data_IF_192771582700
#
_entry.id   IF_192771582700
#
_cell.length_a   1.000
_cell.length_b   1.000
_cell.length_c   1.000
_cell.angle_alpha   90.00
_cell.angle_beta   90.00
_cell.angle_gamma   90.00
#
_symmetry.space_group_name_H-M   'P 1'
#
loop_
_entity.id
_entity.type
_entity.pdbx_description
1 polymer ?
#
# COMPACT_ATOMS: atom_id res chain seq x y z
N UNK A 1 48.37 7.62 -21.36
CA UNK A 1 48.50 8.53 -22.79
C UNK A 1 47.92 8.25 -23.86
N UNK A 2 46.52 8.36 -24.21
CA UNK A 2 45.83 8.19 -25.39
C UNK A 2 44.47 8.87 -25.83
N UNK A 3 44.47 10.12 -25.54
CA UNK A 3 43.14 10.45 -25.02
C UNK A 3 42.36 11.23 -26.54
N UNK A 4 43.34 11.22 -28.06
CA UNK A 4 42.85 11.54 -29.04
C UNK A 4 42.92 10.73 -30.29
N UNK A 5 42.79 9.38 -30.05
CA UNK A 5 43.22 8.34 -31.18
C UNK A 5 42.01 7.97 -30.93
N UNK A 6 41.43 7.57 -32.33
CA UNK A 6 39.81 7.47 -32.72
C UNK A 6 40.04 6.89 -34.26
N UNK A 7 39.32 5.45 -34.57
CA UNK A 7 39.06 5.02 -35.79
C UNK A 7 37.71 4.51 -36.28
N UNK A 8 36.96 4.73 -37.39
CA UNK A 8 36.23 4.44 -38.67
C UNK A 8 36.67 3.10 -38.81
N UNK A 9 34.73 2.73 -37.86
CA UNK A 9 34.62 1.15 -38.18
C UNK A 9 32.94 1.21 -38.80
N UNK A 10 32.87 0.10 -39.75
CA UNK A 10 31.29 -0.12 -40.00
C UNK A 10 30.80 -0.74 -38.85
N UNK A 11 29.68 -0.37 -39.03
CA UNK A 11 28.85 -0.99 -37.43
C UNK A 11 27.49 -1.47 -38.70
N UNK A 12 27.24 -2.80 -38.36
CA UNK A 12 25.94 -3.65 -39.22
C UNK A 12 24.85 -3.47 -38.25
N UNK A 13 24.84 -2.95 -37.17
CA UNK A 13 23.50 -2.31 -36.63
C UNK A 13 22.70 -1.39 -36.75
N UNK A 14 23.79 -0.30 -36.75
CA UNK A 14 23.35 1.37 -37.79
C UNK A 14 23.73 1.03 -39.31
N UNK A 15 24.25 0.09 -39.93
CA UNK A 15 24.06 -0.08 -41.41
C UNK A 15 24.86 1.66 -41.94
N UNK A 16 25.93 1.79 -41.22
CA UNK A 16 26.87 3.29 -41.42
C UNK A 16 28.21 3.22 -40.70
N UNK A 17 29.01 3.90 -41.20
CA UNK A 17 30.40 3.95 -40.85
C UNK A 17 30.30 5.10 -39.40
N UNK A 18 31.19 4.62 -38.49
CA UNK A 18 31.40 5.41 -36.99
C UNK A 18 32.30 5.18 -36.34
N UNK A 19 32.38 6.20 -35.54
CA UNK A 19 33.47 6.73 -35.18
C UNK A 19 33.71 5.92 -33.85
N UNK A 20 34.67 5.19 -33.39
CA UNK A 20 35.37 4.79 -31.95
C UNK A 20 36.67 4.84 -31.80
N UNK A 21 36.71 4.46 -30.38
CA UNK A 21 38.17 4.70 -29.88
C UNK A 21 39.35 3.56 -30.38
N UNK A 22 40.16 4.03 -30.40
CA UNK A 22 41.38 2.91 -31.18
C UNK A 22 41.23 1.43 -30.03
N UNK A 23 40.78 1.43 -28.77
CA UNK A 23 40.61 0.66 -28.08
C UNK A 23 39.60 -0.93 -28.27
N UNK A 24 38.51 -0.25 -29.76
CA UNK A 24 37.36 -0.48 -29.87
C UNK A 24 37.85 -1.85 -30.80
N UNK A 25 37.56 -3.07 -30.42
CA UNK A 25 38.10 -4.70 -31.35
C UNK A 25 36.62 -4.73 -32.07
N UNK A 26 36.90 -4.66 -33.50
CA UNK A 26 36.35 -4.94 -34.27
C UNK A 26 36.20 -6.64 -35.03
N UNK A 27 34.82 -7.33 -34.78
CA UNK A 27 35.12 -8.55 -35.49
C UNK A 27 35.20 -8.92 -36.84
N UNK A 28 36.43 -8.95 -37.44
CA UNK A 28 37.18 -8.99 -38.89
C UNK A 28 37.65 -10.61 -38.65
N UNK A 29 37.41 -10.65 -39.92
CA UNK A 29 38.17 -12.76 -40.36
C UNK A 29 39.34 -12.20 -40.80
N UNK A 30 40.24 -13.37 -40.38
CA UNK A 30 41.79 -13.91 -40.67
C UNK A 30 42.81 -13.76 -39.94
N UNK A 31 43.75 -14.33 -39.49
CA UNK A 31 45.11 -14.69 -39.28
C UNK A 31 45.89 -13.98 -39.49
N UNK A 32 46.61 -13.54 -38.30
CA UNK A 32 48.17 -13.42 -38.20
C UNK A 32 49.17 -13.86 -36.76
N UNK A 33 49.95 -14.52 -37.06
CA UNK A 33 50.98 -14.71 -35.66
C UNK A 33 51.14 -13.81 -34.92
N UNK A 34 52.05 -13.85 -33.86
CA UNK A 34 52.85 -12.91 -33.06
C UNK A 34 52.34 -12.43 -31.14
N UNK A 35 53.07 -13.34 -30.65
CA UNK A 35 53.74 -13.11 -29.16
C UNK A 35 52.26 -12.30 -28.35
N UNK A 36 52.03 -14.17 -27.45
CA UNK A 36 52.39 -13.99 -25.83
C UNK A 36 52.10 -12.55 -25.08
N UNK A 37 51.14 -12.87 -24.02
CA UNK A 37 50.14 -12.19 -23.42
C UNK A 37 49.55 -13.86 -22.15
N UNK A 38 50.02 -14.49 -21.30
CA UNK A 38 49.31 -14.90 -20.08
C UNK A 38 47.36 -15.65 -20.27
N UNK A 39 47.59 -16.67 -20.93
CA UNK A 39 46.25 -17.41 -20.91
C UNK A 39 46.10 -17.68 -19.39
N UNK A 40 45.36 -16.80 -18.64
CA UNK A 40 44.41 -17.36 -17.22
C UNK A 40 42.75 -18.10 -18.20
N UNK A 41 42.72 -19.19 -18.05
CA UNK A 41 41.19 -20.28 -18.78
C UNK A 41 40.05 -19.30 -18.39
N UNK A 42 39.75 -18.36 -19.03
CA UNK A 42 37.76 -17.89 -18.81
C UNK A 42 37.35 -19.48 -19.47
N UNK A 43 37.37 -20.53 -18.59
CA UNK A 43 36.74 -21.55 -19.67
C UNK A 43 34.87 -21.53 -19.02
N UNK A 44 34.59 -20.38 -19.75
CA UNK A 44 33.24 -20.68 -19.57
C UNK A 44 32.46 -22.09 -19.65
N UNK A 45 31.90 -22.72 -18.94
CA UNK A 45 31.29 -23.91 -19.35
C UNK A 45 30.05 -23.23 -20.68
N UNK A 46 29.83 -23.67 -21.65
CA UNK A 46 29.40 -23.69 -22.80
C UNK A 46 28.23 -24.96 -22.31
N UNK A 47 27.29 -24.91 -21.37
CA UNK A 47 26.82 -25.96 -21.33
C UNK A 47 25.47 -25.57 -22.49
N UNK A 48 26.04 -26.69 -23.74
CA UNK A 48 24.94 -26.89 -24.87
C UNK A 48 24.14 -28.12 -24.29
N UNK A 49 22.93 -27.63 -23.53
CA UNK A 49 22.06 -28.43 -23.72
C UNK A 49 21.41 -28.99 -24.89
N UNK A 50 21.90 -30.64 -25.04
CA UNK A 50 21.27 -31.35 -26.18
C UNK A 50 19.86 -31.52 -25.92
N UNK A 51 19.16 -31.51 -26.94
CA UNK A 51 17.86 -31.35 -26.96
C UNK A 51 17.38 -32.75 -26.36
N UNK A 52 17.87 -33.94 -26.70
CA UNK A 52 17.69 -34.93 -26.13
C UNK A 52 17.62 -35.17 -24.21
N UNK A 53 18.62 -34.04 -23.77
CA UNK A 53 18.29 -34.27 -22.39
C UNK A 53 17.21 -32.74 -21.84
N UNK A 54 17.48 -32.18 -22.52
CA UNK A 54 15.89 -31.73 -22.79
C UNK A 54 14.54 -32.04 -22.60
N UNK A 55 14.06 -33.14 -23.49
CA UNK A 55 12.82 -33.92 -23.59
C UNK A 55 13.07 -34.98 -22.77
N UNK A 56 14.29 -35.66 -21.39
CA UNK A 56 14.63 -36.35 -20.65
C UNK A 56 14.32 -35.24 -19.58
N UNK A 57 14.76 -34.51 -19.32
CA UNK A 57 14.14 -33.74 -18.42
C UNK A 57 12.51 -33.01 -18.03
N UNK A 58 11.80 -33.27 -19.46
CA UNK A 58 11.17 -32.44 -19.18
C UNK A 58 9.76 -33.96 -19.20
N UNK A 59 10.10 -34.93 -19.46
CA UNK A 59 9.10 -36.13 -18.88
C UNK A 59 9.40 -36.54 -17.84
N UNK A 60 10.43 -36.36 -16.57
CA UNK A 60 10.86 -36.30 -15.32
C UNK A 60 10.01 -35.17 -14.41
N UNK A 61 9.35 -34.26 -15.31
CA UNK A 61 8.74 -33.35 -14.24
C UNK A 61 9.66 -32.49 -13.47
N UNK A 62 10.92 -32.41 -13.87
CA UNK A 62 11.76 -31.13 -13.18
C UNK A 62 11.45 -29.76 -13.59
N UNK A 63 10.38 -29.59 -14.87
CA UNK A 63 10.03 -28.71 -15.30
C UNK A 63 8.98 -27.85 -14.11
N UNK A 64 8.97 -27.35 -12.91
CA UNK A 64 8.32 -27.06 -12.52
C UNK A 64 8.58 -25.43 -12.56
N UNK A 65 7.92 -24.75 -13.19
CA UNK A 65 7.96 -22.96 -13.27
C UNK A 65 7.55 -23.22 -12.21
N UNK A 66 7.56 -22.80 -10.89
CA UNK A 66 6.97 -22.15 -9.71
C UNK A 66 6.48 -21.12 -10.48
N UNK A 67 5.07 -21.02 -10.41
CA UNK A 67 4.59 -19.16 -10.76
C UNK A 67 4.62 -18.63 -8.83
N UNK A 68 5.93 -17.79 -9.33
CA UNK A 68 5.32 -16.85 -8.11
C UNK A 68 3.95 -16.76 -8.16
N UNK A 69 3.44 -17.15 -7.07
CA UNK A 69 1.92 -16.35 -6.60
C UNK A 69 2.10 -14.55 -6.85
N UNK A 70 1.94 -14.14 -7.57
CA UNK A 70 1.54 -12.71 -7.81
C UNK A 70 0.56 -12.30 -6.43
N UNK A 71 0.72 -11.84 -5.42
CA UNK A 71 -0.09 -11.16 -4.78
C UNK A 71 -0.79 -10.24 -5.60
N UNK A 72 -2.41 -10.55 -5.50
CA UNK A 72 -3.22 -9.89 -6.58
C UNK A 72 -4.16 -8.79 -5.61
N UNK A 73 -3.49 -7.69 -5.69
CA UNK A 73 -3.77 -6.78 -5.03
C UNK A 73 -5.66 -6.69 -5.76
N UNK A 74 -6.12 -6.78 -4.40
CA UNK A 74 -7.92 -7.58 -4.33
C UNK A 74 -8.90 -6.92 -3.37
N UNK A 75 -9.61 -7.14 -3.47
CA UNK A 75 -10.72 -6.61 -3.03
C UNK A 75 -12.16 -7.60 -2.87
N UNK A 76 -12.28 -8.27 -1.59
CA UNK A 76 -12.88 -9.45 -1.12
C UNK A 76 -13.70 -9.15 0.15
N UNK A 77 -14.86 -9.80 -0.16
CA UNK A 77 -15.67 -9.89 1.08
C UNK A 77 -15.12 -11.12 1.92
N UNK A 78 -16.07 -11.01 2.99
CA UNK A 78 -15.42 -11.91 3.86
C UNK A 78 -16.38 -12.68 3.70
N UNK A 79 -17.03 -14.39 3.37
CA UNK A 79 -18.04 -14.97 2.60
C UNK A 79 -18.29 -15.38 4.23
N UNK A 80 -17.47 -15.25 5.31
CA UNK A 80 -17.75 -15.85 6.61
C UNK A 80 -18.47 -15.17 7.87
N UNK A 81 -18.36 -13.72 7.45
CA UNK A 81 -19.58 -12.68 8.05
C UNK A 81 -20.59 -12.89 7.97
N UNK A 82 -21.41 -12.19 8.49
CA UNK A 82 -22.93 -12.11 8.79
C UNK A 82 -23.21 -11.39 7.23
N UNK A 83 -24.08 -11.54 6.63
CA UNK A 83 -24.71 -11.48 4.93
C UNK A 83 -24.79 -9.64 5.54
N UNK A 84 -25.53 -9.48 6.12
CA UNK A 84 -25.52 -7.65 6.25
C UNK A 84 -24.24 -7.28 6.62
N UNK A 85 -23.23 -7.52 6.65
CA UNK A 85 -21.84 -7.39 6.21
C UNK A 85 -20.58 -7.63 5.39
N UNK A 86 -21.50 -8.56 4.17
CA UNK A 86 -20.50 -9.25 3.10
C UNK A 86 -21.05 -8.21 1.92
N UNK A 87 -19.91 -7.16 2.00
CA UNK A 87 -20.63 -6.24 0.76
C UNK A 87 -20.06 -6.65 -0.51
N UNK A 88 -21.03 -6.15 -1.66
CA UNK A 88 -20.69 -6.46 -3.14
C UNK A 88 -19.77 -5.78 -3.82
N UNK A 89 -18.97 -6.72 -4.76
CA UNK A 89 -17.59 -6.21 -5.32
C UNK A 89 -17.99 -6.42 -6.19
N UNK A 90 -18.22 -5.35 -7.45
CA UNK A 90 -18.49 -4.93 -8.84
C UNK A 90 -17.07 -4.63 -9.27
N UNK A 91 -17.05 -4.18 -10.58
CA UNK A 91 -16.38 -3.10 -11.52
C UNK A 91 -16.87 -2.04 -11.84
N UNK A 92 -16.66 -0.92 -11.67
CA UNK A 92 -16.92 0.01 -12.86
C UNK A 92 -16.40 0.04 -14.40
N UNK A 93 -17.39 1.00 -14.78
CA UNK A 93 -17.07 0.12 -16.40
C UNK A 93 -15.53 1.03 -16.63
N UNK A 94 -15.25 1.68 -16.22
CA UNK A 94 -13.76 1.92 -16.66
C UNK A 94 -12.68 1.17 -15.35
N UNK A 95 -13.00 -0.19 -14.84
CA UNK A 95 -12.92 -1.23 -14.58
C UNK A 95 -11.72 -1.00 -12.83
N UNK A 96 -12.25 -0.27 -12.04
CA UNK A 96 -12.16 -0.27 -10.94
C UNK A 96 -13.13 -1.02 -9.96
N UNK A 97 -12.36 -1.42 -8.84
CA UNK A 97 -13.65 -2.21 -8.09
C UNK A 97 -14.16 -1.17 -7.20
N UNK A 98 -15.16 -1.57 -7.36
CA UNK A 98 -16.65 -0.78 -7.05
C UNK A 98 -16.96 -1.68 -5.50
N UNK A 99 -17.32 -1.12 -4.46
CA UNK A 99 -17.65 -2.03 -3.44
C UNK A 99 -18.92 -1.17 -3.17
N UNK A 100 -20.00 -1.88 -3.47
CA UNK A 100 -21.57 -1.34 -2.63
C UNK A 100 -21.25 -2.01 -1.36
N UNK A 101 -21.63 -0.79 -0.65
CA UNK A 101 -21.16 -0.98 0.94
C UNK A 101 -23.12 -1.79 1.19
N UNK A 102 -22.76 -1.99 2.72
CA UNK A 102 -24.18 -2.64 3.17
C UNK A 102 -24.81 -1.16 3.56
N UNK A 103 -26.16 -1.88 3.89
CA UNK A 103 -27.24 -0.85 4.54
C UNK A 103 -27.08 -0.26 6.00
N UNK A 104 -26.34 0.67 5.87
CA UNK A 104 -26.45 1.34 7.15
C UNK A 104 -26.84 1.12 8.43
N UNK A 105 -27.05 1.21 9.60
CA UNK A 105 -27.76 0.96 11.06
C UNK A 105 -28.31 2.03 11.07
N UNK A 106 -29.55 2.08 11.70
CA UNK A 106 -30.08 3.38 12.47
C UNK A 106 -29.13 4.89 12.64
N UNK A 107 -28.24 4.29 12.93
CA UNK A 107 -26.43 5.41 13.33
C UNK A 107 -26.45 5.96 12.07
N UNK A 108 -26.69 5.72 11.32
CA UNK A 108 -25.41 5.90 9.86
C UNK A 108 -24.08 4.76 9.45
N UNK A 109 -23.75 3.73 10.62
CA UNK A 109 -22.71 2.75 10.42
C UNK A 109 -23.25 1.39 9.16
N UNK A 110 -22.18 1.83 8.19
CA UNK A 110 -22.72 1.02 7.44
C UNK A 110 -21.35 -0.26 7.76
N UNK A 111 -21.43 -1.40 8.01
CA UNK A 111 -20.55 -2.11 8.66
C UNK A 111 -19.84 -3.59 7.23
N UNK A 112 -18.94 -2.93 6.68
CA UNK A 112 -18.15 -3.88 5.47
C UNK A 112 -17.00 -4.77 6.04
N UNK A 113 -17.28 -6.17 6.23
CA UNK A 113 -16.04 -6.90 6.42
C UNK A 113 -15.55 -7.63 5.14
N UNK A 114 -14.44 -7.65 5.53
CA UNK A 114 -13.31 -8.14 4.09
C UNK A 114 -12.37 -9.29 4.56
N UNK A 115 -11.85 -10.73 3.49
CA UNK A 115 -10.62 -10.94 3.98
C UNK A 115 -9.74 -11.39 3.16
N UNK A 116 -10.06 -9.61 2.03
CA UNK A 116 -8.80 -8.94 1.59
C UNK A 116 -9.43 -7.37 1.34
N UNK A 117 -8.60 -6.44 1.70
CA UNK A 117 -8.80 -5.30 1.26
C UNK A 117 -7.53 -4.26 0.68
N UNK A 118 -7.59 -4.47 -0.91
CA UNK A 118 -6.12 -3.65 -1.13
C UNK A 118 -6.37 -3.25 -2.41
N UNK A 119 -6.26 -2.06 -2.41
CA UNK A 119 -6.20 -0.86 -3.26
C UNK A 119 -4.96 -0.26 -4.54
N UNK A 120 -5.46 -1.15 -5.55
CA UNK A 120 -4.35 -1.10 -6.55
C UNK A 120 -4.64 0.59 -6.76
N UNK A 121 -2.89 0.80 -7.41
CA UNK A 121 -2.98 2.57 -8.09
C UNK A 121 -3.77 3.13 -8.82
N UNK A 122 -4.62 2.53 -9.60
CA UNK A 122 -6.37 2.92 -10.38
C UNK A 122 -7.15 3.50 -8.77
N UNK A 123 -7.25 3.18 -8.09
CA UNK A 123 -8.51 3.57 -6.77
C UNK A 123 -9.13 2.12 -6.43
N UNK A 124 -10.20 2.53 -6.07
CA UNK A 124 -10.95 1.83 -5.24
C UNK A 124 -12.39 2.78 -5.22
N UNK A 125 -13.60 2.24 -5.30
CA UNK A 125 -15.29 3.01 -5.08
C UNK A 125 -15.76 2.66 -4.09
N UNK A 126 -15.89 3.14 -3.00
CA UNK A 126 -17.33 3.08 -1.87
C UNK A 126 -18.10 3.29 -2.18
N UNK A 127 -19.34 2.88 -2.82
CA UNK A 127 -20.21 3.24 -3.33
C UNK A 127 -21.62 3.97 -2.12
N UNK A 128 -21.69 4.96 -2.04
CA UNK A 128 -22.35 5.33 -1.06
C UNK A 128 -23.44 6.35 -1.37
N UNK A 129 -24.21 5.57 -2.61
CA UNK A 129 -24.78 6.92 -3.57
C UNK A 129 -26.28 5.94 -3.50
N UNK A 130 -27.25 7.09 -3.65
CA UNK A 130 -28.91 6.62 -3.98
C UNK A 130 -29.19 7.21 -5.25
N UNK A 131 -28.19 7.42 -5.55
CA UNK A 131 -28.33 7.89 -7.04
C UNK A 131 -27.15 7.45 -8.04
N UNK A 132 -27.88 7.99 -9.19
CA UNK A 132 -26.72 7.60 -10.47
C UNK A 132 -25.72 8.95 -9.89
N UNK A 133 -24.23 8.36 -9.90
CA UNK A 133 -23.33 9.57 -9.47
C UNK A 133 -22.14 9.43 -10.45
N UNK A 134 -21.41 10.19 -11.07
CA UNK A 134 -20.32 10.79 -11.99
C UNK A 134 -19.17 11.10 -10.45
N UNK A 135 -18.32 9.98 -10.48
CA UNK A 135 -17.53 10.00 -9.79
C UNK A 135 -16.12 10.30 -10.46
N UNK A 136 -15.17 11.03 -9.10
CA UNK A 136 -13.75 11.42 -10.02
C UNK A 136 -12.65 10.72 -10.99
N UNK A 137 -12.83 9.21 -9.95
CA UNK A 137 -12.13 8.22 -10.37
C UNK A 137 -12.88 6.71 -11.34
N UNK A 138 -13.58 6.72 -11.00
CA UNK A 138 -14.74 5.62 -11.51
C UNK A 138 -15.36 5.74 -12.70
N UNK A 139 -15.59 6.81 -12.75
CA UNK A 139 -16.71 7.65 -14.11
C UNK A 139 -18.29 7.62 -13.43
N UNK A 140 -19.06 7.10 -14.27
CA UNK A 140 -20.54 7.08 -13.73
C UNK A 140 -20.84 5.51 -12.94
N UNK A 141 -21.42 5.99 -11.78
CA UNK A 141 -21.49 4.66 -10.71
C UNK A 141 -23.03 5.01 -10.83
N UNK A 142 -23.91 3.60 -10.70
CA UNK A 142 -25.15 3.15 -10.73
C UNK A 142 -25.47 3.63 -8.98
N UNK A 143 -26.71 3.74 -8.57
CA UNK A 143 -27.46 3.85 -7.16
C UNK A 143 -26.63 2.58 -6.79
N UNK A 144 -25.84 2.65 -5.15
CA UNK A 144 -26.06 1.60 -4.54
C UNK A 144 -27.79 1.14 -4.00
N UNK A 145 -28.64 -0.38 -4.29
CA UNK A 145 -29.38 -0.78 -4.25
C UNK A 145 -29.66 -1.10 -2.46
N UNK A 146 -28.57 -1.47 -1.82
CA UNK A 146 -28.49 -1.47 -0.41
C UNK A 146 -29.08 -0.30 0.23
N UNK A 147 -29.00 1.00 -0.03
CA UNK A 147 -29.32 2.30 0.58
C UNK A 147 -30.45 2.86 0.67
N UNK A 148 -31.66 2.06 0.66
CA UNK A 148 -32.85 2.28 -0.02
C UNK A 148 -33.34 3.43 1.49
N UNK A 149 -32.81 2.88 2.83
CA UNK A 149 -33.38 3.72 3.70
C UNK A 149 -32.27 4.93 4.52
N UNK A 150 -31.31 5.14 3.49
CA UNK A 150 -30.17 6.05 3.79
C UNK A 150 -28.91 6.07 3.42
N UNK A 151 -28.16 6.67 2.95
CA UNK A 151 -26.56 7.10 2.81
C UNK A 151 -25.80 6.48 4.14
N UNK A 152 -24.79 6.06 4.27
CA UNK A 152 -23.99 5.85 5.40
C UNK A 152 -23.30 7.23 5.75
N UNK A 153 -23.43 7.62 7.24
CA UNK A 153 -22.06 8.62 7.78
C UNK A 153 -20.76 7.69 7.88
N UNK A 154 -20.85 6.83 8.29
CA UNK A 154 -19.62 6.39 8.99
C UNK A 154 -19.59 5.01 7.83
N UNK A 155 -18.86 4.67 7.03
CA UNK A 155 -18.26 3.22 6.46
C UNK A 155 -16.98 2.58 6.99
N UNK A 156 -17.14 1.62 7.52
CA UNK A 156 -16.19 1.13 8.38
C UNK A 156 -15.77 -0.24 7.33
N UNK A 157 -14.88 0.05 6.95
CA UNK A 157 -13.99 -1.86 6.40
C UNK A 157 -13.26 -2.40 7.34
N UNK A 158 -13.63 -3.12 7.73
CA UNK A 158 -13.01 -3.96 8.85
C UNK A 158 -12.62 -5.59 8.37
N UNK A 159 -11.09 -5.61 8.07
CA UNK A 159 -10.28 -6.60 7.32
C UNK A 159 -10.10 -8.15 8.37
N UNK A 160 -10.62 -9.65 7.95
CA UNK A 160 -10.27 -10.02 8.66
C UNK A 160 -9.09 -11.01 8.38
N UNK A 161 -8.23 -10.86 7.77
CA UNK A 161 -6.67 -11.12 7.12
C UNK A 161 -5.84 -11.11 8.11
N UNK A 162 -5.40 -12.34 7.43
CA UNK A 162 -3.85 -12.52 8.24
C UNK A 162 -2.36 -11.96 7.30
N UNK A 163 -2.74 -10.99 6.58
CA UNK A 163 -1.81 -9.97 5.32
C UNK A 163 -2.38 -8.68 5.84
N UNK A 164 -1.14 -7.80 6.02
CA UNK A 164 -1.52 -6.18 6.02
C UNK A 164 -2.22 -5.68 4.62
N UNK A 165 -2.98 -5.20 4.58
CA UNK A 165 -4.13 -4.16 3.38
C UNK A 165 -3.18 -3.44 2.74
N UNK A 166 -2.96 -3.54 1.28
CA UNK A 166 -1.83 -2.76 0.21
C UNK A 166 -2.74 -1.78 -0.33
N UNK A 167 -2.65 -0.81 0.28
CA UNK A 167 -3.20 0.60 -0.37
C UNK A 167 -2.30 1.70 -1.39
N UNK A 168 -2.45 1.25 -2.76
CA UNK A 168 -1.40 2.03 -3.13
C UNK A 168 -2.00 3.16 -4.25
N UNK A 169 -3.16 3.50 -4.02
CA UNK A 169 -4.44 4.21 -4.85
C UNK A 169 -5.26 4.78 -3.89
N UNK A 170 -6.26 6.23 -4.60
CA UNK A 170 -7.09 6.39 -3.64
C UNK A 170 -8.34 6.01 -3.64
N UNK A 171 -8.74 5.48 -2.33
CA UNK A 171 -10.10 5.12 -2.04
C UNK A 171 -11.42 6.37 -2.48
N UNK A 172 -12.23 6.12 -3.24
CA UNK A 172 -13.24 7.28 -3.29
C UNK A 172 -14.65 6.61 -2.56
N UNK A 173 -15.30 7.66 -2.11
CA UNK A 173 -16.69 7.39 -1.73
C UNK A 173 -17.86 8.50 -2.42
N UNK A 174 -18.09 7.85 -3.20
CA UNK A 174 -19.37 7.94 -4.63
C UNK A 174 -20.46 8.17 -4.04
N UNK A 175 -21.14 9.57 -4.05
CA UNK A 175 -22.37 10.17 -3.12
C UNK A 175 -22.30 10.86 -2.27
N UNK A 176 -22.67 10.68 -0.97
CA UNK A 176 -23.27 11.39 -0.33
C UNK A 176 -21.41 11.13 0.74
N UNK A 177 -21.13 12.10 0.77
CA UNK A 177 -20.19 12.35 2.31
C UNK A 177 -19.40 11.88 3.45
N UNK A 178 -19.01 10.79 3.75
CA UNK A 178 -18.92 9.76 4.95
C UNK A 178 -17.70 9.57 5.37
N UNK A 179 -17.18 9.71 6.60
CA UNK A 179 -16.40 9.25 7.15
C UNK A 179 -15.53 7.67 7.27
N UNK A 180 -14.21 7.47 6.45
CA UNK A 180 -14.16 6.28 6.24
C UNK A 180 -12.90 5.30 7.26
N UNK A 181 -13.18 4.62 7.65
CA UNK A 181 -12.19 3.49 8.48
C UNK A 181 -11.78 2.92 7.83
N UNK A 182 -10.57 2.37 7.83
CA UNK A 182 -9.66 1.01 7.64
C UNK A 182 -8.96 0.51 8.74
N UNK A 183 -9.83 -0.63 9.16
CA UNK A 183 -9.35 -1.90 10.20
C UNK A 183 -8.75 -2.89 9.54
N UNK A 184 -7.18 -3.38 9.89
CA UNK A 184 -6.54 -4.51 9.70
C UNK A 184 -5.39 -4.44 10.68
N UNK A 185 -6.24 -5.40 11.72
CA UNK A 185 -5.18 -5.78 12.61
C UNK A 185 -3.86 -6.51 12.13
N UNK A 186 -3.38 -7.01 11.10
CA UNK A 186 -2.32 -7.79 10.58
C UNK A 186 -1.53 -6.35 10.11
N UNK A 187 -2.18 -5.12 9.66
CA UNK A 187 -1.03 -4.20 9.70
C UNK A 187 -1.87 -3.39 8.19
N UNK A 188 -1.78 -2.31 7.71
CA UNK A 188 -1.76 -1.24 7.08
C UNK A 188 -0.59 -0.93 6.29
N UNK A 189 -0.53 -0.67 4.92
CA UNK A 189 0.45 -0.08 3.77
C UNK A 189 0.25 0.93 2.95
N UNK A 190 0.57 2.07 3.20
CA UNK A 190 0.07 3.15 2.30
C UNK A 190 1.34 3.34 1.38
N UNK A 191 1.19 3.38 0.37
CA UNK A 191 2.02 3.60 -1.32
C UNK A 191 1.35 4.59 -2.14
N UNK A 192 1.75 5.70 -1.89
CA UNK A 192 0.25 6.48 -2.25
C UNK A 192 -1.03 6.64 -2.40
N UNK A 193 -1.56 6.22 -1.47
CA UNK A 193 -2.68 6.24 -0.92
C UNK A 193 -3.61 7.40 -0.80
N UNK A 194 -5.05 7.43 -0.62
CA UNK A 194 -5.45 8.67 0.00
C UNK A 194 -7.13 8.26 -0.08
N UNK A 195 -8.10 9.05 0.63
CA UNK A 195 -9.33 9.13 0.55
C UNK A 195 -9.90 10.64 -0.58
N UNK A 196 -10.88 10.05 -0.84
CA UNK A 196 -11.63 11.16 -2.07
C UNK A 196 -13.09 10.95 -1.33
N UNK A 197 -13.71 12.64 -1.18
CA UNK A 197 -14.97 12.80 -0.70
C UNK A 197 -15.42 12.05 0.99
N UNK A 198 -14.45 11.98 1.94
CA UNK A 198 -14.61 11.48 3.28
C UNK A 198 -14.57 12.74 4.57
N UNK A 199 -14.65 12.76 5.15
CA UNK A 199 -14.76 14.20 6.35
C UNK A 199 -13.67 13.83 7.05
N UNK A 200 -13.50 12.44 7.97
CA UNK A 200 -12.67 12.00 8.79
C UNK A 200 -11.88 10.68 7.97
N UNK A 201 -10.65 10.15 7.50
CA UNK A 201 -9.93 8.76 7.35
C UNK A 201 -9.65 8.58 8.81
N UNK A 202 -9.88 7.08 9.15
CA UNK A 202 -8.82 6.48 9.81
C UNK A 202 -8.54 5.22 9.70
N UNK A 203 -7.18 5.16 9.39
CA UNK A 203 -6.47 3.71 9.00
C UNK A 203 -6.25 3.27 10.82
N UNK A 204 -6.36 2.21 10.94
CA UNK A 204 -5.72 1.77 12.51
C UNK A 204 -5.64 0.15 12.46
N UNK A 205 -5.09 -0.35 13.28
CA UNK A 205 -4.73 -2.05 13.62
C UNK A 205 -5.58 -2.12 14.67
N UNK A 206 -6.19 -1.18 14.75
CA UNK A 206 -7.42 -1.77 16.48
C UNK A 206 -8.64 -3.11 15.86
N UNK A 207 -8.52 -3.45 16.22
CA UNK A 207 -10.16 -4.44 16.80
C UNK A 207 -11.04 -3.24 16.76
N UNK A 208 -12.02 -3.26 16.26
CA UNK A 208 -12.80 -2.42 16.50
C UNK A 208 -14.13 -2.52 17.32
N UNK A 209 -14.40 -1.81 18.17
CA UNK A 209 -15.49 -1.81 18.90
C UNK A 209 -16.60 -1.14 18.79
N UNK A 210 -17.80 -2.11 18.59
CA UNK A 210 -19.14 -1.43 18.37
C UNK A 210 -20.12 -1.60 19.71
N UNK A 211 -20.46 -0.36 20.20
CA UNK A 211 -21.92 -0.19 20.85
C UNK A 211 -22.70 0.46 20.55
N UNK A 212 -23.94 0.28 21.04
CA UNK A 212 -25.80 0.16 20.47
C UNK A 212 -25.46 0.89 18.95
N UNK A 213 -25.07 0.21 18.31
CA UNK A 213 -24.71 0.58 16.62
C UNK A 213 -23.38 1.45 16.25
N UNK A 214 -23.02 1.95 17.13
CA UNK A 214 -21.59 2.78 16.53
C UNK A 214 -20.38 2.57 17.08
N UNK A 215 -19.15 2.86 16.55
CA UNK A 215 -18.00 2.85 16.67
C UNK A 215 -17.61 3.74 17.98
N UNK A 216 -17.11 2.84 19.20
CA UNK A 216 -17.14 3.44 19.97
C UNK A 216 -15.60 3.46 20.66
N UNK A 217 -14.74 2.34 20.05
CA UNK A 217 -13.24 2.74 20.30
C UNK A 217 -12.81 1.81 19.18
N UNK A 218 -11.09 1.49 19.62
CA UNK A 218 -10.19 0.49 18.50
C UNK A 218 -9.90 0.26 19.79
N UNK A 219 -9.39 -1.51 19.64
CA UNK A 219 -8.75 -2.03 20.91
C UNK A 219 -7.69 -2.58 19.96
N UNK A 220 -6.40 -2.14 20.12
CA UNK A 220 -5.09 -2.23 19.39
C UNK A 220 -4.38 -2.90 20.70
N UNK A 221 -3.70 -3.80 19.70
CA UNK A 221 -2.70 -5.23 20.34
C UNK A 221 -1.52 -5.48 19.64
N UNK A 222 -1.77 -5.26 18.18
CA UNK A 222 -0.75 -5.71 17.38
C UNK A 222 -0.67 -4.69 16.01
N UNK A 223 0.35 -5.06 15.21
CA UNK A 223 0.46 -4.68 13.55
C UNK A 223 0.69 -3.34 13.47
N UNK A 224 1.16 -2.86 12.20
CA UNK A 224 2.25 -1.92 12.07
C UNK A 224 1.15 -0.87 11.00
N UNK A 225 1.01 0.35 11.22
CA UNK A 225 1.00 1.03 9.83
C UNK A 225 2.17 1.97 9.01
N UNK A 226 2.57 1.38 7.50
CA UNK A 226 3.54 1.89 7.77
C UNK A 226 3.38 2.84 6.03
N UNK A 227 3.94 3.57 5.85
CA UNK A 227 3.49 5.00 4.91
C UNK A 227 4.89 5.07 3.99
N UNK A 228 5.18 4.47 2.81
CA UNK A 228 6.05 4.63 1.43
C UNK A 228 5.73 4.91 0.46
N UNK A 229 7.22 4.83 -0.41
CA UNK A 229 6.79 5.41 -1.89
C UNK A 229 6.06 6.90 -2.32
N UNK A 230 4.76 6.71 -2.36
CA UNK A 230 3.98 8.21 -2.53
C UNK A 230 3.44 8.79 -1.73
N UNK A 231 3.36 8.29 -0.67
CA UNK A 231 2.80 9.03 0.48
C UNK A 231 1.63 8.57 0.88
N UNK A 232 1.05 9.32 2.21
CA UNK A 232 -0.22 9.09 2.08
C UNK A 232 -1.18 11.29 1.89
N UNK A 233 -1.75 10.91 0.72
CA UNK A 233 -2.48 11.87 0.62
C UNK A 233 -4.28 12.53 1.20
N UNK A 234 -3.78 12.97 2.49
CA UNK A 234 -5.34 12.99 3.75
C UNK A 234 -5.93 14.60 3.49
N UNK A 235 -4.85 15.88 2.20
CA UNK A 235 -5.12 17.34 2.52
C UNK A 235 -6.68 17.57 2.20
N UNK A 236 -7.11 16.34 1.73
CA UNK A 236 -9.06 16.89 1.27
C UNK A 236 -9.94 16.26 2.82
N UNK A 237 -9.07 15.81 3.56
CA UNK A 237 -9.77 15.57 5.04
C UNK A 237 -9.94 16.31 6.30
N UNK A 238 -10.76 16.98 6.24
CA UNK A 238 -10.49 17.63 7.87
C UNK A 238 -10.38 16.87 8.93
N UNK A 239 -10.12 15.56 9.29
CA UNK A 239 -9.45 15.12 10.06
C UNK A 239 -8.83 13.68 9.66
N UNK A 240 -7.40 13.39 9.92
CA UNK A 240 -7.37 12.18 9.55
C UNK A 240 -6.07 11.33 10.71
N UNK A 241 -6.55 10.33 11.56
CA UNK A 241 -6.19 9.39 12.60
C UNK A 241 -5.14 8.28 12.08
N UNK A 242 -3.95 7.80 12.36
CA UNK A 242 -4.16 6.52 12.35
C UNK A 242 -3.33 6.02 14.02
N UNK A 243 -4.19 5.09 14.19
CA UNK A 243 -4.53 4.13 15.50
C UNK A 243 -3.44 2.81 14.70
N UNK A 244 -2.20 2.71 15.59
CA UNK A 244 -1.76 1.28 15.29
C UNK A 244 -0.85 0.82 16.37
N UNK A 245 -0.29 -0.06 16.70
CA UNK A 245 1.13 -0.75 17.52
C UNK A 245 2.08 0.47 17.57
N UNK A 246 2.23 -0.01 16.16
CA UNK A 246 3.56 0.92 15.44
C UNK A 246 3.63 1.44 14.41
N UNK A 247 4.18 3.13 13.74
CA UNK A 247 3.91 3.67 12.60
C UNK A 247 5.52 3.97 11.84
N UNK A 248 5.43 3.43 10.92
CA UNK A 248 6.35 3.44 10.15
C UNK A 248 6.77 4.69 8.80
N UNK A 249 7.09 6.05 8.66
CA UNK A 249 7.28 6.93 7.94
C UNK A 249 7.92 7.06 7.21
N UNK A 250 8.25 6.29 5.85
CA UNK A 250 8.99 6.64 5.00
C UNK A 250 9.03 6.96 3.59
N UNK A 251 7.97 8.05 3.46
CA UNK A 251 7.43 9.05 2.76
C UNK A 251 6.82 10.06 3.08
N UNK A 252 6.25 11.19 2.52
CA UNK A 252 5.33 12.31 3.13
C UNK A 252 3.66 11.52 3.76
N UNK A 253 3.32 12.34 4.74
CA UNK A 253 2.08 12.49 5.11
C UNK A 253 1.46 13.69 4.81
N UNK A 254 0.49 14.27 4.48
CA UNK A 254 -0.44 15.32 4.00
C UNK A 254 -1.77 15.44 4.47
N UNK A 255 -1.84 15.81 5.32
CA UNK A 255 -3.35 16.42 6.17
C UNK A 255 -4.06 17.59 6.49
N UNK A 256 -4.83 18.12 7.03
CA UNK A 256 -5.06 19.55 7.44
C UNK A 256 -5.00 19.07 9.19
N UNK A 257 -6.10 18.19 9.64
CA UNK A 257 -5.53 17.86 11.37
C UNK A 257 -5.12 15.81 11.47
N UNK A 258 -3.88 15.85 11.76
CA UNK A 258 -3.52 14.64 11.52
C UNK A 258 -2.73 14.35 13.52
N UNK A 259 -3.59 13.11 13.76
CA UNK A 259 -3.30 12.48 14.64
C UNK A 259 -2.88 10.95 15.05
N UNK A 260 -1.38 10.89 15.36
CA UNK A 260 -0.97 9.38 15.44
C UNK A 260 -0.77 9.19 16.68
N UNK A 261 -1.66 8.00 16.93
CA UNK A 261 -1.60 7.21 18.32
C UNK A 261 -1.20 5.86 18.31
N UNK A 262 0.21 5.84 18.65
CA UNK A 262 1.11 4.09 19.13
C UNK A 262 0.64 3.58 19.84
N UNK A 263 1.04 2.45 20.39
CA UNK A 263 1.24 1.30 21.59
C UNK A 263 -0.08 0.55 21.49
N UNK A 264 -0.39 -0.23 22.89
CA UNK A 264 -1.05 -0.95 23.26
C UNK A 264 -2.50 -0.42 23.89
N UNK A 265 -3.43 0.05 23.62
CA UNK A 265 -3.89 0.97 23.75
C UNK A 265 -5.89 0.62 23.46
N UNK A 266 -7.00 0.84 23.83
CA UNK A 266 -8.39 0.92 24.10
C UNK A 266 -7.83 2.82 23.64
N UNK A 267 -8.75 3.13 22.54
CA UNK A 267 -8.67 4.72 21.72
C UNK A 267 -9.86 4.96 21.45
N UNK A 268 -10.95 5.63 21.54
CA UNK A 268 -11.87 6.39 21.34
C UNK A 268 -12.31 6.14 20.03
N UNK A 269 -13.59 6.39 19.49
CA UNK A 269 -13.45 6.60 18.20
C UNK A 269 -13.04 8.06 17.30
N UNK A 270 -13.33 8.88 18.04
CA UNK A 270 -13.04 10.15 17.54
C UNK A 270 -11.19 10.46 18.08
N UNK A 271 -9.94 9.30 19.01
CA UNK A 271 -9.07 9.54 19.07
C UNK A 271 -8.73 10.36 20.07
N UNK A 272 -9.84 10.98 20.88
CA UNK A 272 -9.70 11.96 21.99
C UNK A 272 -9.46 11.38 23.36
N UNK A 273 -9.62 10.08 23.18
CA UNK A 273 -9.50 9.40 24.90
C UNK A 273 -8.72 8.29 24.71
N UNK A 274 -7.68 7.95 25.51
CA UNK A 274 -6.92 6.58 25.20
C UNK A 274 -6.67 5.89 26.66
N UNK A 275 -7.04 4.60 26.66
CA UNK A 275 -6.62 3.70 27.84
C UNK A 275 -5.39 2.72 27.72
N UNK A 276 -4.49 2.88 27.89
CA UNK A 276 -3.16 1.69 28.01
C UNK A 276 -3.89 0.42 28.27
N UNK A 277 -4.07 -0.69 27.73
CA UNK A 277 -4.44 -2.12 27.67
C UNK A 277 -3.51 -2.83 28.43
N UNK A 278 -2.01 -2.64 28.75
CA UNK A 278 -1.02 -3.10 29.20
C UNK A 278 0.12 -2.35 29.13
N UNK A 279 0.30 -1.97 30.59
CA UNK A 279 1.11 -1.26 30.81
C UNK A 279 2.22 -2.01 32.35
N UNK A 280 3.44 -2.33 31.03
CA UNK A 280 4.68 -3.28 31.74
C UNK A 280 5.28 -4.01 31.54
N UNK A 281 4.45 -5.08 31.06
CA UNK A 281 5.69 -6.74 30.49
C UNK A 281 6.15 -6.81 29.47
N UNK A 282 6.02 -6.18 28.75
CA UNK A 282 7.08 -5.89 27.60
C UNK A 282 8.10 -5.84 27.51
N UNK A 283 9.23 -7.23 27.33
CA UNK A 283 10.29 -7.24 27.41
C UNK A 283 10.92 -5.57 26.68
N UNK A 284 11.85 -5.38 27.25
CA UNK A 284 12.46 -4.06 26.45
C UNK A 284 12.45 -4.07 25.21
N UNK A 285 11.37 -3.48 24.29
CA UNK A 285 11.79 -3.39 22.92
C UNK A 285 12.87 -2.92 22.11
N UNK A 286 13.54 -3.11 21.46
CA UNK A 286 14.39 -2.10 20.93
C UNK A 286 13.65 -1.70 19.83
N UNK A 287 13.31 -0.29 19.49
CA UNK A 287 12.59 -0.01 18.73
C UNK A 287 11.92 1.32 18.29
N UNK A 288 11.20 1.77 17.53
CA UNK A 288 10.88 3.33 17.85
C UNK A 288 8.55 3.06 17.72
N UNK A 289 8.19 3.77 18.56
CA UNK A 289 6.30 4.19 18.57
C UNK A 289 5.97 4.12 17.29
N UNK A 290 6.84 5.61 16.82
CA UNK A 290 6.71 6.36 15.65
C UNK A 290 8.10 6.30 14.84
N UNK A 291 8.12 5.84 13.94
CA UNK A 291 9.85 6.01 12.66
C UNK A 291 9.25 7.04 11.95
N UNK A 292 9.85 7.64 11.96
CA UNK A 292 10.00 8.83 10.59
C UNK A 292 11.50 8.62 10.38
N UNK A 293 11.59 8.17 8.88
CA UNK A 293 12.88 8.01 8.39
C UNK A 293 13.27 9.35 7.44
N UNK A 294 14.66 9.38 7.33
CA UNK A 294 15.36 11.32 6.63
C UNK A 294 14.06 11.48 5.23
N UNK A 295 13.58 10.21 4.40
CA UNK A 295 12.91 10.39 3.30
C UNK A 295 11.23 11.18 3.64
N UNK A 296 11.30 10.94 4.86
CA UNK A 296 9.71 10.79 5.47
C UNK A 296 9.70 12.19 6.06
N UNK A 297 7.81 12.30 6.26
CA UNK A 297 7.89 13.51 6.98
C UNK A 297 6.35 13.80 6.76
N UNK A 298 5.92 14.30 7.90
CA UNK A 298 4.40 14.97 8.27
C UNK A 298 4.31 16.12 7.69
N UNK A 299 3.42 16.43 7.18
CA UNK A 299 2.96 18.13 6.87
C UNK A 299 1.18 18.50 7.09
N UNK A 300 0.93 18.91 7.90
CA UNK A 300 -0.57 19.52 8.48
C UNK A 300 -0.30 20.36 9.16
N UNK A 301 -1.82 21.23 9.26
CA UNK A 301 -2.06 22.50 10.11
C UNK A 301 -1.93 21.92 11.64
N UNK A 302 -2.69 21.10 12.26
CA UNK A 302 -2.19 20.62 13.40
C UNK A 302 -1.49 19.36 13.24
N UNK A 303 -0.94 18.70 14.39
CA UNK A 303 -0.08 17.15 14.35
C UNK A 303 -0.13 16.87 15.75
N UNK A 304 -0.53 15.98 16.06
CA UNK A 304 -0.64 15.06 17.47
C UNK A 304 -0.07 13.33 17.37
N UNK A 305 1.04 13.51 18.06
CA UNK A 305 1.56 12.20 18.53
C UNK A 305 1.65 11.86 19.85
N UNK A 306 1.12 10.50 20.13
CA UNK A 306 0.58 10.05 20.78
C UNK A 306 1.51 8.55 21.28
N UNK A 307 2.42 8.21 21.91
CA UNK A 307 2.97 6.95 22.23
C UNK A 307 3.16 6.38 23.67
N UNK A 308 1.99 5.21 23.85
CA UNK A 308 1.97 5.18 25.72
C UNK A 308 2.86 3.84 25.77
N UNK A 309 3.93 3.38 24.76
CA UNK A 309 4.45 1.94 24.81
C UNK A 309 5.93 2.21 25.84
N UNK A 310 5.94 1.78 27.33
CA UNK A 310 7.22 2.29 27.78
C UNK A 310 8.43 1.95 27.67
N UNK A 311 9.47 3.03 26.76
CA UNK A 311 10.56 2.71 26.87
C UNK A 311 10.70 3.15 25.11
N UNK A 312 9.70 2.63 24.06
CA UNK A 312 9.61 2.89 22.89
C UNK A 312 9.49 4.64 22.75
N UNK A 313 10.14 5.21 21.93
CA UNK A 313 9.95 6.83 21.96
C UNK A 313 9.71 6.88 20.15
N UNK A 314 9.98 8.51 19.74
CA UNK A 314 9.76 9.07 18.83
C UNK A 314 10.57 9.33 18.34
N UNK A 315 11.47 8.88 17.21
CA UNK A 315 12.32 8.84 16.33
C UNK A 315 11.68 9.49 15.49
N UNK A 316 12.90 11.09 14.84
CA UNK A 316 12.21 11.34 13.56
C UNK A 316 13.50 12.44 13.08
N UNK A 317 13.81 11.61 11.77
CA UNK A 317 14.95 11.87 11.04
C UNK A 317 14.30 12.34 9.43
N UNK A 318 13.13 12.79 9.57
CA UNK A 318 12.52 13.37 8.71
C UNK A 318 11.72 14.55 8.81
N UNK A 319 10.86 15.38 8.14
CA UNK A 319 10.93 16.81 8.48
C UNK A 319 8.94 16.59 9.24
N UNK A 320 8.81 17.17 10.15
CA UNK A 320 7.53 17.58 10.58
C UNK A 320 6.79 19.01 10.64
N UNK A 321 6.29 19.44 9.78
CA UNK A 321 5.90 21.03 9.98
C UNK A 321 4.27 20.75 9.80
N UNK A 322 4.13 21.76 11.07
CA UNK A 322 2.59 22.65 11.08
C UNK A 322 2.33 23.94 11.01
N UNK A 323 1.68 23.90 10.23
CA UNK A 323 1.18 25.54 9.83
C UNK A 323 0.96 26.34 11.26
N UNK A 324 0.87 27.40 11.12
CA UNK A 324 0.54 28.34 12.23
C UNK A 324 -0.77 29.03 11.91
N UNK A 325 -1.68 28.21 12.96
CA UNK A 325 -2.84 28.32 12.44
C UNK A 325 -3.97 29.87 13.08
#
# INVERSE_FOLDING_TARGET
MNKHLYRIIFSKTQQRLVVVSDIATGEGKAKSEGQQGFTLLNKRPHWRLKPIALSLLSLCGYLFLSVAQANELQIRADNTAPKNQQPIVLQTANGLPQVNIQTPNDKGLSHNKYQQFDVAQKGAILNNSRKNTQTEQGGWVQANPYLVGGEAKVILNEINAKKPSQLKGYIEVAGKKADVIIANPSGIHCEGCGIINAGRSTLTTGEVQIENGEVKSYRVEKGSVTVSGRGFDSSRQDYTDIIAKEVKINAGIWANELKVTTGQNQVSANNDSIQVIRAGDAPQTQGYAVDVAQLGGMYANNIHLIGTEHGLGVRNAGHIGAAAG
#
